data_IF_756840735237
#
_entry.id   IF_756840735237
#
_cell.length_a   1.000
_cell.length_b   1.000
_cell.length_c   1.000
_cell.angle_alpha   90.00
_cell.angle_beta   90.00
_cell.angle_gamma   90.00
#
_symmetry.space_group_name_H-M   'P 1'
#
loop_
_entity.id
_entity.type
_entity.pdbx_description
1 polymer ?
#
# COMPACT_ATOMS: atom_id res chain seq x y z
N UNK A 1 35.80 23.16 58.11
CA UNK A 1 34.31 23.34 57.84
C UNK A 1 34.53 21.39 58.39
N UNK A 2 33.68 21.35 59.67
CA UNK A 2 33.48 19.97 59.84
C UNK A 2 32.40 19.39 59.34
N UNK A 3 32.61 18.24 58.53
CA UNK A 3 31.57 16.98 57.84
C UNK A 3 30.60 16.76 58.35
N UNK A 4 29.27 17.53 58.15
CA UNK A 4 28.31 16.83 59.50
C UNK A 4 27.47 15.32 58.47
N UNK A 5 27.74 14.19 59.34
CA UNK A 5 27.42 13.06 58.47
C UNK A 5 26.20 12.66 59.85
N UNK A 6 24.99 12.89 58.80
CA UNK A 6 23.84 12.50 59.18
C UNK A 6 23.47 10.88 58.99
N UNK A 7 23.63 9.91 60.11
CA UNK A 7 22.85 8.31 59.52
C UNK A 7 21.18 8.81 59.41
N UNK A 8 21.04 8.36 58.38
CA UNK A 8 19.43 8.15 58.16
C UNK A 8 18.64 7.38 58.63
N UNK A 9 19.46 6.38 59.62
CA UNK A 9 19.41 5.32 60.01
C UNK A 9 18.59 5.53 61.58
N UNK A 10 19.19 6.80 61.97
CA UNK A 10 18.80 6.82 63.64
C UNK A 10 17.12 7.61 63.35
N UNK A 11 16.70 8.40 62.26
CA UNK A 11 15.37 9.09 61.98
C UNK A 11 14.30 8.32 61.33
N UNK A 12 14.97 7.02 60.79
CA UNK A 12 14.18 6.40 60.04
C UNK A 12 13.83 5.16 60.48
N UNK A 13 13.06 4.51 61.23
CA UNK A 13 12.60 2.94 61.42
C UNK A 13 12.49 2.32 60.07
N UNK A 14 12.98 1.31 60.27
CA UNK A 14 12.98 0.01 58.43
C UNK A 14 11.24 -0.17 58.12
N UNK A 15 10.32 0.27 59.40
CA UNK A 15 8.84 0.58 58.73
C UNK A 15 8.46 1.72 57.86
N UNK A 16 9.50 2.67 58.39
CA UNK A 16 9.20 4.28 57.76
C UNK A 16 10.69 4.16 56.11
N UNK A 17 10.96 3.36 56.27
CA UNK A 17 11.93 3.38 54.88
C UNK A 17 11.17 2.61 54.02
N UNK A 18 10.28 1.29 54.65
CA UNK A 18 9.62 0.35 53.74
C UNK A 18 8.66 0.88 53.10
N UNK A 19 7.37 2.16 54.01
CA UNK A 19 6.56 3.00 53.52
C UNK A 19 6.87 3.95 52.16
N UNK A 20 8.59 4.58 52.85
CA UNK A 20 8.38 5.78 51.55
C UNK A 20 8.47 5.00 50.24
N UNK A 21 9.48 3.82 50.31
CA UNK A 21 9.94 2.97 49.13
C UNK A 21 8.72 2.54 48.70
N UNK A 22 7.31 2.20 49.01
CA UNK A 22 6.60 1.34 48.55
C UNK A 22 5.37 2.78 47.80
N UNK A 23 5.60 3.84 48.96
CA UNK A 23 4.93 5.16 48.48
C UNK A 23 5.37 5.71 46.87
N UNK A 24 6.79 5.57 47.17
CA UNK A 24 7.46 6.56 46.03
C UNK A 24 7.47 5.75 44.29
N UNK A 25 7.33 4.11 44.65
CA UNK A 25 7.18 3.08 43.63
C UNK A 25 5.86 3.38 43.36
N UNK A 26 4.68 3.30 43.92
CA UNK A 26 3.17 3.27 43.70
C UNK A 26 3.31 4.41 42.96
N UNK A 27 3.93 5.96 43.28
CA UNK A 27 3.59 7.38 42.47
C UNK A 27 4.03 7.37 41.51
N UNK A 28 5.86 6.55 40.93
CA UNK A 28 6.00 6.32 39.93
C UNK A 28 5.27 5.57 39.05
N UNK A 29 4.88 4.39 39.39
CA UNK A 29 3.96 3.39 38.73
C UNK A 29 2.70 4.07 38.19
N UNK A 30 2.16 4.98 39.11
CA UNK A 30 0.83 5.81 39.05
C UNK A 30 1.23 6.78 37.24
N UNK A 31 2.22 7.60 37.73
CA UNK A 31 2.90 8.28 36.86
C UNK A 31 2.76 7.57 35.33
N UNK A 32 3.77 6.50 35.13
CA UNK A 32 3.62 5.86 34.17
C UNK A 32 2.58 5.27 33.58
N UNK A 33 1.57 4.77 34.50
CA UNK A 33 0.55 3.91 33.68
C UNK A 33 -0.70 5.36 33.17
N UNK A 34 -0.39 6.33 33.72
CA UNK A 34 -1.05 7.62 33.14
C UNK A 34 -0.29 8.20 32.16
N UNK A 35 0.96 7.97 31.33
CA UNK A 35 1.59 8.11 30.42
C UNK A 35 1.44 7.35 29.54
N UNK A 36 1.47 6.00 30.15
CA UNK A 36 0.86 4.58 28.94
C UNK A 36 -0.31 4.28 28.61
N UNK A 37 -1.66 5.25 29.71
CA UNK A 37 -2.75 5.51 29.42
C UNK A 37 -3.39 5.52 28.40
N UNK A 38 -3.70 5.82 27.51
CA UNK A 38 -3.61 6.12 25.98
C UNK A 38 -3.77 4.48 25.36
N UNK A 39 -2.67 3.92 25.35
CA UNK A 39 -1.83 3.14 24.66
C UNK A 39 -2.45 1.76 25.59
N UNK A 40 -2.67 1.58 26.76
CA UNK A 40 -3.23 0.49 27.58
C UNK A 40 -5.33 0.48 27.09
N UNK A 41 -5.93 1.84 26.87
CA UNK A 41 -6.79 1.78 26.69
C UNK A 41 -7.10 1.41 25.28
N UNK A 42 -6.26 2.02 24.26
CA UNK A 42 -6.46 1.86 22.83
C UNK A 42 -6.11 0.56 22.51
N UNK A 43 -5.36 -0.26 22.88
CA UNK A 43 -4.95 -2.05 23.63
C UNK A 43 -6.28 -2.87 23.47
N UNK A 44 -6.32 -1.91 24.81
CA UNK A 44 -7.63 -2.70 25.66
C UNK A 44 -8.78 -2.88 24.76
N UNK A 45 -9.44 -1.60 23.97
CA UNK A 45 -10.39 -1.27 23.20
C UNK A 45 -10.40 -1.54 21.78
N UNK A 46 -9.01 -1.83 21.31
CA UNK A 46 -8.74 -3.03 20.51
C UNK A 46 -9.00 -4.47 20.52
N UNK A 47 -9.24 -4.99 21.22
CA UNK A 47 -9.40 -6.57 22.02
C UNK A 47 -10.74 -6.40 22.20
N UNK A 48 -11.31 -5.82 22.75
CA UNK A 48 -12.92 -5.91 23.16
C UNK A 48 -13.71 -5.69 21.57
N UNK A 49 -13.63 -4.43 20.84
CA UNK A 49 -14.19 -4.01 19.77
C UNK A 49 -14.03 -5.51 18.56
N UNK A 50 -12.41 -6.05 18.65
CA UNK A 50 -12.76 -7.21 18.07
C UNK A 50 -13.28 -8.53 17.89
N UNK A 51 -12.99 -8.76 19.62
CA UNK A 51 -14.39 -9.92 20.02
C UNK A 51 -15.49 -9.37 20.10
N UNK A 52 -16.62 -8.30 20.05
CA UNK A 52 -17.55 -8.31 19.77
C UNK A 52 -17.58 -8.63 18.65
N UNK A 53 -16.75 -7.60 17.67
CA UNK A 53 -17.19 -7.85 16.07
C UNK A 53 -17.01 -9.37 15.96
N UNK A 54 -15.61 -10.42 16.05
CA UNK A 54 -15.71 -11.90 16.19
C UNK A 54 -17.00 -12.32 16.57
N UNK A 55 -17.63 -12.13 17.67
CA UNK A 55 -19.02 -12.40 18.09
C UNK A 55 -20.14 -12.50 17.34
N UNK A 56 -20.11 -11.09 16.69
CA UNK A 56 -21.43 -10.85 15.34
C UNK A 56 -20.91 -11.88 14.27
N UNK A 57 -19.60 -12.25 13.72
CA UNK A 57 -19.48 -13.10 13.13
C UNK A 57 -18.93 -14.56 13.35
N UNK A 58 -20.07 -15.05 14.21
CA UNK A 58 -19.90 -16.69 15.14
C UNK A 58 -18.71 -16.87 15.31
N UNK A 59 -17.56 -16.07 15.86
CA UNK A 59 -16.23 -16.06 16.34
C UNK A 59 -15.70 -16.72 15.08
N UNK A 60 -16.08 -16.57 13.81
CA UNK A 60 -15.03 -16.85 12.59
C UNK A 60 -14.43 -16.46 11.96
N UNK A 61 -14.69 -14.62 12.17
CA UNK A 61 -14.49 -13.30 11.28
C UNK A 61 -12.87 -13.58 11.04
N UNK A 62 -11.61 -13.65 11.18
CA UNK A 62 -10.35 -13.72 10.98
C UNK A 62 -10.33 -14.89 10.06
N UNK A 63 -10.83 -16.27 10.39
CA UNK A 63 -11.24 -17.37 9.09
C UNK A 63 -11.67 -16.63 8.03
N UNK A 64 -13.09 -16.20 7.94
CA UNK A 64 -13.99 -15.59 6.62
C UNK A 64 -12.56 -14.39 5.92
N UNK A 65 -11.96 -13.62 6.92
CA UNK A 65 -11.37 -12.71 6.19
C UNK A 65 -10.43 -12.83 5.15
N UNK A 66 -9.64 -14.23 5.72
CA UNK A 66 -8.47 -15.07 5.17
C UNK A 66 -8.60 -15.63 3.79
N UNK A 67 -10.01 -16.53 4.21
CA UNK A 67 -10.57 -17.07 3.26
C UNK A 67 -11.17 -16.26 1.64
N UNK A 68 -11.48 -15.07 2.50
CA UNK A 68 -12.30 -14.42 1.03
C UNK A 68 -10.49 -13.32 0.80
N UNK A 69 -9.91 -13.15 1.25
CA UNK A 69 -8.30 -12.28 0.77
C UNK A 69 -7.77 -13.25 -0.02
N UNK A 70 -7.76 -14.49 0.20
CA UNK A 70 -6.99 -15.73 -0.79
C UNK A 70 -7.83 -16.10 -1.76
N UNK A 71 -9.83 -15.66 -1.74
CA UNK A 71 -10.48 -16.05 -2.81
C UNK A 71 -10.40 -15.01 -4.00
N UNK A 72 -10.42 -13.74 -3.20
CA UNK A 72 -9.97 -12.49 -3.92
C UNK A 72 -8.44 -12.25 -4.67
N UNK A 73 -7.42 -13.00 -4.37
CA UNK A 73 -6.44 -13.14 -4.58
C UNK A 73 -6.30 -14.36 -5.88
N UNK A 74 -6.97 -15.30 -5.88
CA UNK A 74 -7.34 -16.71 -6.59
C UNK A 74 -7.98 -16.17 -8.02
N UNK A 75 -8.83 -15.27 -7.35
CA UNK A 75 -9.95 -14.60 -8.50
C UNK A 75 -9.38 -13.41 -9.10
N UNK A 76 -7.64 -13.24 -9.04
CA UNK A 76 -7.52 -12.05 -9.27
C UNK A 76 -7.39 -12.26 -11.10
N UNK A 77 -8.15 -11.82 -11.89
CA UNK A 77 -7.73 -11.82 -13.49
C UNK A 77 -6.41 -10.52 -13.95
N UNK A 78 -6.08 -11.11 -15.17
CA UNK A 78 -4.99 -10.14 -15.83
C UNK A 78 -5.78 -8.95 -16.25
N UNK A 79 -7.57 -9.00 -16.26
CA UNK A 79 -8.15 -7.79 -16.65
C UNK A 79 -8.76 -7.22 -15.01
N UNK A 80 -8.64 -7.77 -14.03
CA UNK A 80 -8.75 -7.27 -13.02
C UNK A 80 -7.01 -6.15 -12.23
N UNK A 81 -6.13 -6.74 -13.11
CA UNK A 81 -4.98 -6.45 -12.51
C UNK A 81 -4.31 -5.10 -13.63
N UNK A 82 -4.65 -5.26 -14.54
CA UNK A 82 -4.14 -4.16 -15.43
C UNK A 82 -5.52 -3.82 -16.45
N UNK A 83 -6.74 -3.60 -15.78
CA UNK A 83 -7.45 -2.71 -16.30
C UNK A 83 -7.38 -1.27 -16.66
N UNK A 84 -7.38 -0.52 -17.78
CA UNK A 84 -7.52 0.90 -17.18
C UNK A 84 -8.75 1.47 -15.87
N UNK A 85 -8.28 2.80 -15.37
CA UNK A 85 -9.11 3.16 -14.59
C UNK A 85 -11.02 3.73 -15.56
N UNK A 86 -11.73 2.99 -14.63
CA UNK A 86 -13.23 3.20 -15.38
C UNK A 86 -13.56 4.83 -14.35
N UNK A 87 -15.14 4.75 -14.72
CA UNK A 87 -15.76 6.31 -14.50
C UNK A 87 -15.73 6.35 -13.20
N UNK A 88 -15.32 5.50 -12.08
CA UNK A 88 -15.72 5.48 -10.84
C UNK A 88 -14.50 5.41 -9.79
N UNK A 89 -13.27 4.95 -10.89
CA UNK A 89 -11.99 5.08 -9.95
C UNK A 89 -10.93 5.79 -9.63
N UNK A 90 -11.16 6.35 -8.55
CA UNK A 90 -9.97 7.54 -8.02
C UNK A 90 -8.48 7.38 -8.88
N UNK A 91 -7.92 5.93 -9.12
CA UNK A 91 -6.63 5.79 -9.36
C UNK A 91 -6.46 4.69 -10.22
N UNK A 92 -5.50 5.01 -10.96
CA UNK A 92 -5.10 3.29 -11.84
C UNK A 92 -4.71 2.22 -10.83
N UNK A 93 -5.12 1.34 -11.19
CA UNK A 93 -4.73 0.02 -10.66
C UNK A 93 -2.72 -0.04 -10.89
N UNK A 94 -2.13 -1.09 -9.99
CA UNK A 94 -0.81 -0.64 -9.86
C UNK A 94 0.00 -1.75 -10.86
N UNK A 95 -1.18 -2.44 -11.21
CA UNK A 95 -0.61 -3.04 -12.53
C UNK A 95 -0.27 -2.91 -13.96
N UNK A 96 -1.94 -1.93 -14.57
CA UNK A 96 -1.79 -0.75 -15.31
C UNK A 96 -0.72 0.11 -15.34
N UNK A 97 -0.39 0.79 -14.10
CA UNK A 97 0.51 1.98 -14.07
C UNK A 97 1.76 1.67 -14.48
N UNK A 98 2.12 -0.13 -14.06
CA UNK A 98 3.53 -0.40 -14.70
C UNK A 98 3.24 -0.91 -16.18
N UNK A 99 2.47 -1.46 -16.58
CA UNK A 99 2.31 -1.76 -17.76
C UNK A 99 2.11 -0.59 -18.59
N UNK A 100 1.70 0.96 -18.45
CA UNK A 100 2.31 1.86 -19.23
C UNK A 100 3.48 2.44 -19.37
N UNK A 101 4.16 2.49 -18.08
CA UNK A 101 5.41 2.93 -17.55
C UNK A 101 6.47 1.98 -18.85
N UNK A 102 6.28 0.48 -18.92
CA UNK A 102 6.94 -0.17 -19.61
C UNK A 102 6.50 0.04 -21.11
N UNK A 103 5.71 0.46 -21.64
CA UNK A 103 5.16 0.63 -22.89
C UNK A 103 5.65 1.71 -23.18
N UNK A 104 5.42 3.10 -22.33
CA UNK A 104 6.81 4.28 -22.54
C UNK A 104 8.20 4.35 -22.80
N UNK A 105 8.83 3.67 -21.70
CA UNK A 105 10.12 3.21 -21.66
C UNK A 105 10.67 2.41 -23.52
N UNK A 106 9.80 1.44 -23.80
CA UNK A 106 9.76 0.86 -24.84
C UNK A 106 9.54 1.38 -26.18
N UNK A 107 8.60 2.56 -26.28
CA UNK A 107 8.26 3.21 -27.64
C UNK A 107 9.09 4.13 -28.69
N UNK A 108 10.29 4.50 -27.77
CA UNK A 108 11.57 4.77 -28.67
C UNK A 108 11.93 3.62 -29.48
N UNK A 109 12.41 2.50 -28.91
CA UNK A 109 12.78 1.19 -29.70
C UNK A 109 12.04 0.47 -30.29
N UNK A 110 10.58 0.91 -30.48
CA UNK A 110 9.74 0.83 -31.86
C UNK A 110 9.93 1.62 -32.91
N UNK A 111 9.39 2.65 -32.19
CA UNK A 111 10.10 4.28 -33.23
C UNK A 111 11.24 3.90 -34.18
N UNK A 112 12.48 3.63 -33.72
CA UNK A 112 13.60 3.11 -34.04
C UNK A 112 13.13 2.47 -35.28
N UNK A 113 12.48 1.07 -34.74
CA UNK A 113 12.60 0.00 -35.64
C UNK A 113 12.02 0.30 -36.45
N UNK A 114 10.38 0.77 -36.49
CA UNK A 114 9.36 1.23 -37.86
C UNK A 114 10.65 2.44 -38.48
N UNK A 115 10.74 3.08 -38.07
CA UNK A 115 12.03 4.29 -38.95
C UNK A 115 13.31 3.17 -39.82
N UNK A 116 13.84 2.39 -39.20
CA UNK A 116 15.18 1.14 -39.86
C UNK A 116 13.86 0.48 -41.06
N UNK A 117 13.04 0.59 -40.49
CA UNK A 117 12.02 -0.56 -41.72
C UNK A 117 11.83 0.52 -42.95
N UNK A 118 11.14 1.61 -42.72
CA UNK A 118 10.68 2.86 -43.95
C UNK A 118 12.28 2.98 -44.52
N UNK A 119 13.33 3.18 -43.87
CA UNK A 119 14.56 3.27 -44.64
C UNK A 119 15.41 2.77 -45.29
N UNK A 120 15.31 1.71 -44.98
CA UNK A 120 15.31 0.02 -46.03
C UNK A 120 14.42 -0.08 -46.71
N UNK A 121 12.85 0.48 -47.26
CA UNK A 121 11.71 0.33 -47.98
C UNK A 121 12.60 0.90 -49.63
N UNK A 122 12.50 -0.31 -50.31
CA UNK A 122 12.33 0.47 -51.98
C UNK A 122 11.56 1.24 -52.35
N UNK A 123 12.34 2.26 -52.45
CA UNK A 123 11.61 3.65 -53.21
C UNK A 123 10.45 3.37 -54.24
N UNK A 124 11.36 2.47 -55.04
CA UNK A 124 10.59 2.12 -56.70
C UNK A 124 9.01 0.96 -56.15
N UNK A 125 9.42 0.43 -55.43
CA UNK A 125 7.88 -0.54 -55.21
C UNK A 125 7.20 0.66 -54.24
N UNK A 126 7.62 1.02 -53.70
CA UNK A 126 6.84 1.93 -52.60
C UNK A 126 5.84 3.28 -53.74
N UNK A 127 6.35 3.28 -54.10
CA UNK A 127 6.09 4.59 -55.42
C UNK A 127 4.72 3.73 -56.22
N UNK A 128 5.49 2.47 -56.64
CA UNK A 128 3.95 1.63 -57.67
C UNK A 128 2.64 1.18 -56.36
N UNK A 129 3.27 1.32 -55.73
CA UNK A 129 2.27 0.73 -54.24
C UNK A 129 1.62 2.19 -54.21
N UNK A 130 1.93 3.03 -54.06
CA UNK A 130 1.27 4.50 -53.69
C UNK A 130 0.23 4.70 -55.25
N UNK A 131 1.20 4.58 -56.47
CA UNK A 131 0.62 5.02 -57.64
C UNK A 131 -0.70 3.86 -57.60
N UNK A 132 -1.41 2.91 -57.61
CA UNK A 132 -1.72 1.82 -57.41
C UNK A 132 -2.74 2.19 -56.41
N UNK A 133 -2.94 1.99 -55.25
CA UNK A 133 -3.71 2.62 -54.14
C UNK A 133 -4.52 3.85 -54.25
N UNK A 134 -3.63 4.91 -54.69
CA UNK A 134 -4.22 6.19 -55.18
C UNK A 134 -5.32 6.42 -56.40
N UNK A 135 -4.94 5.55 -57.59
CA UNK A 135 -5.49 5.24 -59.10
C UNK A 135 -6.87 4.33 -58.57
N UNK A 136 -6.65 3.45 -57.94
CA UNK A 136 -7.67 2.88 -57.44
C UNK A 136 -9.16 3.58 -56.41
N UNK A 137 -8.28 4.25 -55.36
CA UNK A 137 -9.01 4.88 -54.72
C UNK A 137 -9.93 6.00 -55.42
N UNK A 138 -9.59 6.72 -56.95
CA UNK A 138 -9.82 7.99 -57.37
C UNK A 138 -11.14 6.79 -58.30
N UNK A 139 -10.61 6.15 -58.99
CA UNK A 139 -11.42 5.11 -60.09
C UNK A 139 -12.44 4.79 -59.03
N UNK A 140 -12.71 4.19 -57.80
CA UNK A 140 -13.93 3.79 -56.80
C UNK A 140 -14.82 5.03 -56.26
N UNK A 141 -14.16 6.06 -56.40
CA UNK A 141 -15.02 7.31 -56.15
C UNK A 141 -15.63 8.44 -57.36
N UNK A 142 -15.03 7.96 -59.01
CA UNK A 142 -15.83 8.09 -60.16
C UNK A 142 -16.55 7.19 -60.98
N UNK A 143 -16.94 5.42 -60.23
CA UNK A 143 -17.58 4.63 -60.44
C UNK A 143 -18.50 4.26 -59.32
N UNK A 144 -18.41 5.46 -58.37
CA UNK A 144 -19.30 5.55 -57.41
C UNK A 144 -20.43 6.53 -57.61
#
# INVERSE_FOLDING_TARGET
MSELTINVDDYLSESDKRRIVTDAFSAAAAAHAQKDFERIISNSAYYLVGEIVDQHFDGSMVATLKDKAISVINNLSSTTVFSPPNAWDREASKGWQQMQQAIEDLKPMIHQRVSDIIADYDHSALRDLIETQVGEAIIKKLTA
#
